data_IF_445872600493
#
_entry.id   IF_445872600493
#
_cell.length_a   1.000
_cell.length_b   1.000
_cell.length_c   1.000
_cell.angle_alpha   90.00
_cell.angle_beta   90.00
_cell.angle_gamma   90.00
#
_symmetry.space_group_name_H-M   'P 1'
#
loop_
_entity.id
_entity.type
_entity.pdbx_description
1 polymer ?
#
# COMPACT_ATOMS: atom_id res chain seq x y z
N UNK A 1 -31.11 1.02 -29.97
CA UNK A 1 -31.92 -0.02 -29.02
C UNK A 1 -32.51 0.71 -28.16
N UNK A 2 -33.96 1.31 -28.19
CA UNK A 2 -34.52 1.58 -26.81
C UNK A 2 -35.17 0.73 -26.10
N UNK A 3 -34.19 0.28 -25.01
CA UNK A 3 -34.67 -0.68 -23.46
C UNK A 3 -35.72 -0.19 -23.01
N UNK A 4 -36.88 -1.15 -22.53
CA UNK A 4 -37.96 -0.99 -21.25
C UNK A 4 -37.67 -0.12 -20.64
N UNK A 5 -36.57 -0.07 -19.82
CA UNK A 5 -36.02 0.84 -19.07
C UNK A 5 -35.65 2.18 -19.11
N UNK A 6 -35.17 2.65 -20.23
CA UNK A 6 -35.29 4.05 -20.30
C UNK A 6 -36.37 4.26 -20.93
N UNK A 7 -38.02 3.94 -20.85
CA UNK A 7 -39.20 4.17 -20.76
C UNK A 7 -40.05 4.17 -19.85
N UNK A 8 -39.24 3.60 -18.68
CA UNK A 8 -39.83 3.45 -16.92
C UNK A 8 -38.83 4.81 -16.22
N UNK A 9 -38.31 5.72 -16.29
CA UNK A 9 -36.92 6.48 -15.72
C UNK A 9 -36.33 5.82 -14.81
N UNK A 10 -35.70 4.53 -15.01
CA UNK A 10 -35.07 3.57 -14.00
C UNK A 10 -33.43 3.95 -14.93
N UNK A 11 -33.00 4.25 -13.58
CA UNK A 11 -30.95 4.33 -14.07
C UNK A 11 -30.46 3.20 -14.03
N UNK A 12 -30.90 2.36 -13.35
CA UNK A 12 -30.42 0.90 -13.28
C UNK A 12 -31.17 -0.47 -13.36
N UNK A 13 -30.77 -1.47 -14.31
CA UNK A 13 -31.29 -3.06 -14.22
C UNK A 13 -30.28 -3.62 -13.00
N UNK A 14 -31.17 -4.35 -12.32
CA UNK A 14 -30.62 -5.79 -11.32
C UNK A 14 -31.62 -7.07 -11.74
N UNK A 15 -30.73 -8.02 -11.97
CA UNK A 15 -31.71 -8.98 -12.61
C UNK A 15 -32.64 -9.54 -11.52
N UNK A 16 -34.02 -9.98 -11.74
CA UNK A 16 -35.09 -10.32 -10.15
C UNK A 16 -34.83 -9.30 -9.91
N UNK A 17 -34.80 -7.94 -10.31
CA UNK A 17 -35.78 -6.89 -9.44
C UNK A 17 -36.78 -6.40 -10.34
N UNK A 18 -37.57 -5.49 -9.49
CA UNK A 18 -38.99 -5.14 -10.28
C UNK A 18 -38.11 -3.87 -11.02
N UNK A 19 -38.24 -3.83 -12.48
CA UNK A 19 -38.20 -2.75 -12.89
C UNK A 19 -39.11 -1.32 -12.81
N UNK A 20 -40.80 -1.71 -12.35
CA UNK A 20 -41.39 -0.20 -12.02
C UNK A 20 -41.05 -0.27 -10.35
N UNK A 21 -41.25 1.20 -10.60
CA UNK A 21 -41.14 1.65 -8.58
C UNK A 21 -42.12 1.01 -8.26
N UNK A 22 -41.59 0.55 -7.02
CA UNK A 22 -43.00 0.30 -5.80
C UNK A 22 -43.78 1.30 -5.40
N UNK A 23 -45.52 1.05 -5.90
CA UNK A 23 -46.90 2.09 -5.71
C UNK A 23 -46.77 2.71 -4.33
N UNK A 24 -46.57 3.99 -4.58
CA UNK A 24 -46.28 4.63 -3.11
C UNK A 24 -47.21 4.59 -2.33
N UNK A 25 -47.99 3.89 -2.40
CA UNK A 25 -49.41 3.94 -1.41
C UNK A 25 -50.46 2.35 -1.26
N UNK A 26 -49.60 1.34 -1.37
CA UNK A 26 -50.46 0.51 -0.68
C UNK A 26 -49.65 -0.75 0.16
N UNK A 27 -49.79 -0.85 1.68
CA UNK A 27 -49.24 -1.86 2.03
C UNK A 27 -50.35 -3.18 1.51
N UNK A 28 -49.99 -3.89 0.47
CA UNK A 28 -50.31 -5.67 0.12
C UNK A 28 -49.08 -5.86 0.70
N UNK A 29 -50.26 -6.90 1.09
CA UNK A 29 -48.93 -8.54 1.34
C UNK A 29 -47.68 -8.66 0.42
N UNK A 30 -47.11 -8.48 1.40
CA UNK A 30 -45.36 -8.75 -0.25
C UNK A 30 -45.77 -10.26 -0.61
N UNK A 31 -46.01 -10.31 -1.66
CA UNK A 31 -46.15 -11.40 -2.29
C UNK A 31 -44.28 -11.66 -2.53
N UNK A 32 -44.23 -13.30 -1.82
CA UNK A 32 -42.97 -13.67 -2.16
C UNK A 32 -42.35 -13.76 -3.15
N UNK A 33 -41.08 -13.17 -3.20
CA UNK A 33 -40.33 -13.20 -4.49
C UNK A 33 -39.77 -14.47 -4.53
N UNK A 34 -40.39 -15.07 -6.22
CA UNK A 34 -40.25 -15.90 -6.76
C UNK A 34 -38.39 -15.85 -7.42
N UNK A 35 -37.86 -14.64 -7.70
CA UNK A 35 -36.28 -14.75 -7.47
C UNK A 35 -35.84 -13.60 -6.86
N UNK A 36 -34.96 -14.08 -6.27
CA UNK A 36 -33.98 -13.43 -5.09
C UNK A 36 -33.11 -12.28 -6.24
N UNK A 37 -33.62 -11.01 -5.93
CA UNK A 37 -32.63 -10.05 -6.63
C UNK A 37 -31.33 -10.15 -7.17
N UNK A 38 -30.43 -10.52 -8.40
CA UNK A 38 -28.88 -10.36 -8.32
C UNK A 38 -28.14 -9.52 -7.13
N UNK A 39 -26.83 -10.14 -7.39
CA UNK A 39 -25.79 -9.50 -6.39
C UNK A 39 -25.67 -8.06 -6.90
N UNK A 40 -25.66 -7.74 -8.03
CA UNK A 40 -24.78 -7.13 -9.16
C UNK A 40 -25.84 -6.29 -9.72
N UNK A 41 -25.56 -4.86 -10.78
CA UNK A 41 -26.39 -3.79 -10.99
C UNK A 41 -25.74 -3.51 -12.48
N UNK A 42 -26.50 -3.17 -13.51
CA UNK A 42 -26.13 -2.50 -14.60
C UNK A 42 -26.70 -1.31 -15.24
N UNK A 43 -25.69 0.00 -14.96
CA UNK A 43 -26.24 1.45 -15.71
C UNK A 43 -27.00 0.95 -16.92
N UNK A 44 -28.43 1.55 -17.10
CA UNK A 44 -29.10 1.26 -18.22
C UNK A 44 -29.96 2.63 -19.04
N UNK A 45 -29.65 3.70 -18.67
CA UNK A 45 -30.10 4.94 -18.84
C UNK A 45 -29.31 5.05 -20.02
N UNK A 46 -29.68 5.47 -21.27
CA UNK A 46 -29.22 6.07 -22.56
C UNK A 46 -27.92 7.78 -22.17
N UNK A 47 -28.52 8.65 -21.06
CA UNK A 47 -27.94 9.10 -20.39
C UNK A 47 -26.78 9.36 -19.74
N UNK A 48 -25.46 9.32 -20.62
CA UNK A 48 -24.38 9.05 -19.73
C UNK A 48 -24.12 9.71 -18.18
N UNK A 49 -24.08 11.28 -18.52
CA UNK A 49 -24.32 11.58 -16.77
C UNK A 49 -25.32 11.15 -15.77
N UNK A 50 -25.70 10.37 -15.77
CA UNK A 50 -27.01 9.42 -14.71
C UNK A 50 -26.29 8.14 -14.56
N UNK A 51 -25.55 7.84 -16.09
CA UNK A 51 -24.84 5.91 -15.63
C UNK A 51 -23.73 6.61 -14.64
N UNK A 52 -23.33 7.76 -15.16
CA UNK A 52 -21.74 7.71 -13.96
C UNK A 52 -22.02 8.24 -12.76
N UNK A 53 -23.37 8.62 -12.65
CA UNK A 53 -24.07 8.99 -11.46
C UNK A 53 -24.41 7.83 -10.61
N UNK A 54 -24.58 6.33 -11.31
CA UNK A 54 -25.09 5.30 -10.37
C UNK A 54 -23.78 4.48 -10.23
N UNK A 55 -22.91 4.49 -11.06
CA UNK A 55 -21.64 4.06 -10.54
C UNK A 55 -21.10 4.77 -9.59
N UNK A 56 -20.88 5.90 -9.62
CA UNK A 56 -20.72 6.59 -8.39
C UNK A 56 -20.70 6.02 -7.09
N UNK A 57 -22.29 5.97 -7.27
CA UNK A 57 -22.89 5.64 -5.67
C UNK A 57 -23.18 4.05 -5.38
N UNK A 58 -22.79 3.42 -6.44
CA UNK A 58 -23.35 1.89 -6.28
C UNK A 58 -21.91 0.88 -6.62
N UNK A 59 -20.78 1.04 -7.06
CA UNK A 59 -19.91 0.80 -7.74
C UNK A 59 -19.13 -0.37 -7.56
N UNK A 60 -19.69 -0.84 -5.89
CA UNK A 60 -19.20 -2.05 -5.31
C UNK A 60 -20.24 -2.90 -6.20
N UNK A 61 -21.44 -2.60 -6.40
CA UNK A 61 -22.86 -3.43 -7.07
C UNK A 61 -22.19 -3.44 -8.47
N UNK A 62 -21.97 -2.55 -9.16
CA UNK A 62 -21.79 -2.58 -10.44
C UNK A 62 -20.78 -3.36 -10.60
N UNK A 63 -21.34 -4.30 -12.11
CA UNK A 63 -20.08 -5.43 -12.42
C UNK A 63 -19.87 -4.76 -13.99
N UNK A 64 -18.43 -4.64 -13.69
CA UNK A 64 -17.98 -3.81 -14.90
C UNK A 64 -17.72 -4.51 -16.52
N UNK A 65 -18.45 -5.49 -16.60
CA UNK A 65 -18.53 -6.71 -17.57
C UNK A 65 -19.69 -5.88 -18.43
N UNK A 66 -20.55 -5.29 -18.00
CA UNK A 66 -21.71 -5.00 -18.84
C UNK A 66 -21.50 -3.36 -18.68
N UNK A 67 -20.28 -2.53 -18.58
CA UNK A 67 -19.98 -1.53 -18.83
C UNK A 67 -19.16 -1.38 -20.55
N UNK A 68 -19.34 -0.24 -20.77
CA UNK A 68 -18.34 -0.08 -21.85
C UNK A 68 -17.11 0.70 -21.71
N UNK A 69 -15.75 0.75 -22.37
CA UNK A 69 -14.46 0.58 -21.93
C UNK A 69 -14.23 2.01 -21.30
N UNK A 70 -14.87 3.13 -21.25
CA UNK A 70 -14.82 4.20 -20.77
C UNK A 70 -15.63 4.26 -19.21
N UNK A 71 -16.37 3.49 -19.40
CA UNK A 71 -17.17 3.96 -18.29
C UNK A 71 -16.34 2.67 -16.76
N UNK A 72 -16.19 1.64 -17.32
CA UNK A 72 -15.26 0.82 -16.90
C UNK A 72 -14.25 1.37 -16.49
N UNK A 73 -13.49 1.92 -16.63
CA UNK A 73 -11.63 3.10 -16.99
C UNK A 73 -12.65 3.67 -15.64
N UNK A 74 -13.83 4.71 -15.88
CA UNK A 74 -14.21 5.53 -14.59
C UNK A 74 -14.80 4.81 -13.30
N UNK A 75 -14.79 3.68 -13.47
CA UNK A 75 -15.55 2.64 -12.24
C UNK A 75 -14.31 2.21 -11.81
N UNK A 76 -13.45 1.71 -12.38
CA UNK A 76 -12.08 1.40 -11.71
C UNK A 76 -10.95 2.37 -11.10
N UNK A 77 -11.24 3.99 -11.53
CA UNK A 77 -10.98 5.28 -10.58
C UNK A 77 -11.66 4.92 -9.28
N UNK A 78 -13.26 5.01 -9.04
CA UNK A 78 -13.63 4.99 -7.84
C UNK A 78 -13.43 4.03 -7.35
N UNK A 79 -12.86 2.59 -7.64
CA UNK A 79 -12.28 1.49 -7.47
C UNK A 79 -11.27 1.33 -6.47
N UNK A 80 -10.66 1.80 -7.21
CA UNK A 80 -9.04 2.09 -7.01
C UNK A 80 -8.99 2.93 -5.65
N UNK A 81 -9.49 3.81 -5.68
CA UNK A 81 -9.77 4.95 -4.43
C UNK A 81 -10.03 4.61 -3.17
N UNK A 82 -11.41 3.58 -3.52
CA UNK A 82 -12.70 3.61 -2.44
C UNK A 82 -12.34 2.21 -1.65
N UNK A 83 -11.36 1.05 -2.49
CA UNK A 83 -11.35 -0.34 -2.31
C UNK A 83 -10.92 -0.37 -0.78
N UNK A 84 -11.55 -1.29 0.59
CA UNK A 84 -11.44 -2.01 1.83
C UNK A 84 -10.22 -3.11 1.07
N UNK A 85 -9.10 -3.56 1.95
CA UNK A 85 -8.27 -4.59 2.23
C UNK A 85 -9.12 -5.82 2.19
N UNK A 86 -10.32 -5.89 3.50
CA UNK A 86 -10.99 -6.94 3.15
C UNK A 86 -11.86 -7.72 2.38
N UNK A 87 -11.95 -6.61 1.07
CA UNK A 87 -12.96 -7.45 0.03
C UNK A 87 -11.71 -7.32 -1.55
N UNK A 88 -10.25 -7.22 -1.19
CA UNK A 88 -9.66 -7.03 -2.40
C UNK A 88 -9.83 -8.85 -3.09
N UNK A 89 -10.11 -10.15 -2.11
CA UNK A 89 -10.03 -10.96 -2.73
C UNK A 89 -11.45 -10.78 -4.00
N UNK A 90 -12.76 -10.61 -3.63
CA UNK A 90 -13.50 -10.61 -4.13
C UNK A 90 -13.52 -9.35 -5.68
N UNK A 91 -12.94 -8.60 -5.38
CA UNK A 91 -12.36 -7.47 -6.17
C UNK A 91 -11.70 -8.00 -7.13
N UNK A 92 -10.90 -9.08 -7.25
CA UNK A 92 -10.03 -9.24 -7.98
C UNK A 92 -10.61 -10.37 -8.67
N UNK A 93 -11.57 -11.09 -8.28
CA UNK A 93 -12.61 -11.68 -9.23
C UNK A 93 -12.98 -10.91 -10.48
N UNK A 94 -13.51 -10.15 -9.92
CA UNK A 94 -14.94 -9.39 -10.81
C UNK A 94 -13.46 -8.08 -11.60
N UNK A 95 -12.42 -8.04 -11.80
CA UNK A 95 -11.59 -7.36 -12.42
C UNK A 95 -10.61 -8.79 -13.55
N UNK A 96 -10.55 -10.29 -12.97
CA UNK A 96 -9.83 -10.98 -13.96
C UNK A 96 -10.72 -11.81 -14.67
N UNK A 97 -12.01 -12.70 -13.33
CA UNK A 97 -12.78 -13.91 -14.51
C UNK A 97 -13.87 -13.15 -15.26
N UNK A 98 -14.27 -12.16 -14.55
CA UNK A 98 -15.65 -12.00 -15.21
C UNK A 98 -15.40 -10.84 -16.45
N UNK A 99 -14.32 -10.76 -16.89
CA UNK A 99 -14.29 -10.20 -18.13
C UNK A 99 -14.07 -8.59 -18.22
N UNK A 100 -13.80 -8.20 -17.67
CA UNK A 100 -12.99 -6.50 -17.02
C UNK A 100 -11.83 -6.83 -18.11
N UNK A 101 -12.15 -5.25 -18.63
CA UNK A 101 -10.93 -4.85 -19.80
C UNK A 101 -9.54 -5.11 -19.22
N UNK A 102 -8.28 -5.05 -19.89
CA UNK A 102 -7.20 -4.92 -19.65
C UNK A 102 -6.66 -3.37 -19.17
N UNK A 103 -7.54 -2.69 -19.82
CA UNK A 103 -7.64 -1.24 -19.69
C UNK A 103 -7.89 -0.95 -18.12
N UNK A 104 -8.97 -1.05 -18.07
CA UNK A 104 -9.87 -1.36 -16.69
C UNK A 104 -9.15 -1.86 -15.90
N UNK A 105 -8.44 -2.71 -15.32
CA UNK A 105 -7.15 -3.12 -14.56
C UNK A 105 -6.21 -2.67 -14.05
N UNK A 106 -5.55 -1.82 -15.45
CA UNK A 106 -4.80 -1.18 -15.75
C UNK A 106 -4.82 0.16 -14.65
N UNK A 107 -5.95 1.00 -15.36
CA UNK A 107 -6.61 1.98 -14.63
C UNK A 107 -6.57 1.72 -12.70
N UNK A 108 -7.47 0.54 -12.73
CA UNK A 108 -7.70 0.41 -11.46
C UNK A 108 -6.28 0.31 -10.57
N UNK A 109 -5.18 -0.46 -11.04
CA UNK A 109 -3.93 -0.84 -10.19
C UNK A 109 -3.37 0.80 -9.96
N UNK A 110 -3.06 1.69 -10.82
CA UNK A 110 -2.57 2.54 -11.03
C UNK A 110 -3.47 3.77 -10.04
N UNK A 111 -4.52 3.75 -10.37
CA UNK A 111 -5.21 4.58 -9.26
C UNK A 111 -5.28 3.98 -7.55
N UNK A 112 -5.02 2.89 -7.82
CA UNK A 112 -4.87 2.31 -6.38
C UNK A 112 -3.83 2.44 -5.76
N UNK A 113 -2.88 2.00 -6.40
CA UNK A 113 -1.28 2.50 -6.21
C UNK A 113 -1.29 3.81 -5.74
N UNK A 114 -1.69 5.28 -6.17
CA UNK A 114 -1.36 6.12 -6.09
C UNK A 114 -2.32 6.89 -4.67
N UNK A 115 -3.55 6.52 -4.72
CA UNK A 115 -4.46 7.33 -3.91
C UNK A 115 -5.14 6.70 -2.78
N UNK A 116 -5.44 5.40 -2.97
CA UNK A 116 -5.87 4.54 -2.16
C UNK A 116 -5.43 4.74 -0.41
N UNK A 117 -6.03 5.04 0.34
CA UNK A 117 -5.81 5.36 1.88
C UNK A 117 -4.66 4.17 2.04
N UNK A 118 -5.11 2.93 2.13
CA UNK A 118 -4.70 1.79 2.22
C UNK A 118 -3.17 1.45 2.05
N UNK A 119 -2.09 1.99 2.98
CA UNK A 119 -0.68 1.65 2.34
C UNK A 119 -0.36 0.35 2.03
N UNK A 120 -0.76 -0.49 2.42
CA UNK A 120 -1.04 -2.07 2.36
C UNK A 120 -1.40 -2.75 0.73
N UNK A 121 -2.53 -1.57 -0.03
CA UNK A 121 -3.20 -1.86 -1.16
C UNK A 121 -2.03 -1.35 -2.32
N UNK A 122 -1.91 0.01 -1.53
CA UNK A 122 -0.68 0.85 -2.66
C UNK A 122 0.10 0.13 -2.79
N UNK A 123 0.93 -0.81 -1.99
CA UNK A 123 2.16 -1.69 -2.01
C UNK A 123 1.91 -2.68 -3.56
N UNK A 124 0.71 -3.61 -3.19
CA UNK A 124 0.07 -5.05 -3.87
C UNK A 124 -0.16 -4.31 -4.99
N UNK A 125 -1.03 -3.14 -5.23
CA UNK A 125 -1.29 -2.67 -6.50
C UNK A 125 -0.26 -2.50 -7.20
N UNK A 126 0.92 -1.91 -6.71
CA UNK A 126 2.28 -1.60 -7.75
C UNK A 126 2.29 -2.58 -7.98
N UNK A 127 2.98 -3.71 -6.86
CA UNK A 127 3.30 -5.26 -7.64
C UNK A 127 2.33 -5.62 -8.54
N UNK A 128 1.60 -5.84 -8.13
CA UNK A 128 0.47 -6.27 -8.98
C UNK A 128 0.49 -5.65 -10.82
N UNK A 129 0.84 -4.18 -10.79
CA UNK A 129 0.51 -3.49 -11.84
C UNK A 129 2.12 -3.69 -13.26
N UNK A 130 3.29 -4.09 -11.92
CA UNK A 130 4.40 -4.22 -12.51
C UNK A 130 4.40 -5.90 -12.49
N UNK A 131 3.58 -6.93 -12.62
CA UNK A 131 3.82 -7.73 -12.68
C UNK A 131 3.31 -8.64 -14.29
N UNK A 132 2.78 -7.54 -14.85
CA UNK A 132 2.78 -7.29 -16.47
C UNK A 132 3.37 -6.74 -16.98
N UNK A 133 4.09 -6.88 -18.28
CA UNK A 133 4.24 -5.41 -19.39
C UNK A 133 4.06 -4.55 -18.83
N UNK A 134 5.04 -3.66 -18.63
CA UNK A 134 4.30 -1.74 -18.63
C UNK A 134 5.47 -0.96 -19.51
N UNK A 135 4.49 -0.30 -20.20
CA UNK A 135 4.46 0.73 -21.15
C UNK A 135 5.38 1.62 -20.81
N UNK A 136 5.99 2.30 -21.78
CA UNK A 136 7.40 3.68 -20.97
C UNK A 136 6.77 4.68 -20.15
N UNK A 137 5.44 4.87 -20.58
CA UNK A 137 5.09 6.13 -20.47
C UNK A 137 4.22 5.81 -18.53
N UNK A 138 3.67 4.70 -18.68
CA UNK A 138 3.31 4.42 -17.30
C UNK A 138 4.42 3.81 -16.67
N UNK A 139 5.32 3.44 -16.79
CA UNK A 139 6.10 3.25 -16.12
C UNK A 139 7.07 4.43 -15.29
N UNK A 140 7.31 5.42 -16.46
CA UNK A 140 7.78 6.75 -15.86
C UNK A 140 7.25 7.63 -14.80
N UNK A 141 5.22 7.77 -15.15
CA UNK A 141 4.23 7.75 -13.96
C UNK A 141 4.81 6.82 -12.56
N UNK A 142 4.88 5.63 -12.65
CA UNK A 142 5.08 4.74 -11.68
C UNK A 142 6.23 5.45 -11.17
N UNK A 143 7.42 5.59 -11.69
CA UNK A 143 8.71 6.00 -10.96
C UNK A 143 8.60 7.41 -10.25
N UNK A 144 7.95 8.18 -11.09
CA UNK A 144 7.12 9.53 -10.41
C UNK A 144 6.75 9.61 -8.95
N UNK A 145 5.42 8.78 -9.48
CA UNK A 145 4.92 8.19 -7.95
C UNK A 145 5.33 7.81 -6.82
N UNK A 146 6.30 6.70 -7.36
CA UNK A 146 7.07 6.39 -5.73
C UNK A 146 7.60 7.23 -5.16
N UNK A 147 8.55 7.73 -5.91
CA UNK A 147 9.81 9.14 -5.75
C UNK A 147 9.35 10.01 -4.85
N UNK A 148 8.28 10.89 -6.06
CA UNK A 148 7.65 12.53 -5.64
C UNK A 148 6.37 12.00 -4.43
N UNK A 149 5.36 11.54 -4.99
CA UNK A 149 4.13 11.47 -4.07
C UNK A 149 4.40 11.56 -2.53
N UNK A 150 3.96 12.13 -1.85
CA UNK A 150 3.54 12.23 -0.59
C UNK A 150 3.02 11.11 0.20
N UNK A 151 1.90 10.26 -0.84
CA UNK A 151 1.68 9.23 -0.20
C UNK A 151 2.36 7.51 -0.29
N UNK A 152 3.67 7.88 -0.68
CA UNK A 152 4.40 6.89 -1.24
C UNK A 152 5.76 6.83 0.04
N UNK A 153 5.91 8.30 0.56
CA UNK A 153 6.96 8.94 1.41
C UNK A 153 7.56 7.98 2.58
N UNK A 154 6.49 7.05 3.31
CA UNK A 154 6.40 6.28 4.47
C UNK A 154 6.78 4.30 3.65
N UNK A 155 6.52 3.96 2.27
CA UNK A 155 6.63 2.84 1.74
C UNK A 155 7.65 2.91 1.00
N UNK A 156 8.11 4.76 0.69
CA UNK A 156 8.86 4.22 -1.10
C UNK A 156 10.08 3.25 -0.97
N UNK A 157 11.04 2.81 -0.15
CA UNK A 157 11.71 2.01 -0.16
C UNK A 157 11.37 1.17 -0.58
N UNK A 158 10.18 0.47 0.20
CA UNK A 158 9.49 -0.68 -0.86
C UNK A 158 8.87 -0.70 -2.13
N UNK A 159 8.18 0.57 -2.59
CA UNK A 159 8.10 0.97 -3.82
C UNK A 159 9.02 0.99 -4.70
N UNK A 160 10.56 1.72 -4.32
CA UNK A 160 11.43 1.64 -4.83
C UNK A 160 12.18 0.10 -5.68
N UNK A 161 12.23 -0.73 -4.26
CA UNK A 161 12.64 -2.00 -4.63
C UNK A 161 11.26 -2.83 -5.36
N UNK A 162 10.18 -3.01 -5.55
CA UNK A 162 9.12 -3.37 -6.57
C UNK A 162 9.61 -3.01 -7.88
N UNK A 163 9.59 -1.44 -8.37
CA UNK A 163 10.16 -0.84 -9.15
C UNK A 163 11.66 -1.52 -10.10
N UNK A 164 12.71 -1.66 -9.24
CA UNK A 164 14.12 -2.20 -9.34
C UNK A 164 13.65 -3.36 -9.83
N UNK A 165 12.94 -3.95 -9.17
CA UNK A 165 12.85 -5.85 -9.68
C UNK A 165 12.07 -6.14 -10.82
N UNK A 166 10.96 -5.30 -11.36
CA UNK A 166 10.33 -5.05 -12.77
C UNK A 166 11.71 -4.37 -13.67
N UNK A 167 12.12 -3.59 -13.42
CA UNK A 167 13.42 -3.25 -14.40
C UNK A 167 14.21 -4.66 -14.66
N UNK A 168 14.68 -5.38 -13.51
CA UNK A 168 15.72 -6.15 -13.33
C UNK A 168 15.00 -7.78 -14.13
N UNK A 169 13.48 -7.81 -14.00
CA UNK A 169 13.04 -8.62 -14.84
C UNK A 169 12.20 -8.80 -15.97
N UNK A 170 13.02 -7.21 -16.22
CA UNK A 170 12.86 -7.10 -18.21
C UNK A 170 11.12 -6.61 -18.06
N UNK A 171 10.38 -6.27 -17.30
CA UNK A 171 8.93 -6.06 -17.64
C UNK A 171 8.55 -4.61 -17.90
N UNK A 172 9.79 -3.62 -17.54
CA UNK A 172 9.28 -2.05 -18.57
C UNK A 172 10.30 -2.06 -19.69
N UNK A 173 9.42 -2.45 -20.69
CA UNK A 173 8.78 -1.91 -22.29
C UNK A 173 9.36 -0.51 -22.60
N UNK A 174 11.19 -0.11 -22.53
CA UNK A 174 11.27 0.68 -22.80
C UNK A 174 13.15 0.63 -23.65
N UNK A 175 13.74 2.13 -24.29
CA UNK A 175 15.24 1.69 -24.46
C UNK A 175 16.06 1.42 -23.43
N UNK A 176 16.57 0.71 -23.38
CA UNK A 176 18.28 0.86 -22.67
C UNK A 176 18.25 1.88 -21.51
N UNK A 177 18.83 2.89 -22.88
CA UNK A 177 19.25 4.79 -22.12
C UNK A 177 18.34 5.14 -20.66
N UNK A 178 16.77 4.64 -20.95
CA UNK A 178 15.35 5.19 -20.40
C UNK A 178 15.32 4.12 -19.09
N UNK A 179 15.79 2.57 -19.23
CA UNK A 179 16.07 1.56 -18.30
C UNK A 179 17.02 2.13 -17.35
N UNK A 180 18.12 2.51 -17.78
CA UNK A 180 19.30 2.78 -17.02
C UNK A 180 18.77 4.27 -16.20
N UNK A 181 18.34 5.30 -16.69
CA UNK A 181 18.30 6.69 -16.16
C UNK A 181 16.83 6.39 -15.08
N UNK A 182 16.13 5.42 -14.93
CA UNK A 182 15.16 4.98 -14.11
C UNK A 182 15.88 4.32 -12.85
N UNK A 183 16.34 3.51 -13.54
CA UNK A 183 17.42 2.63 -12.46
C UNK A 183 18.29 3.28 -11.23
N UNK A 184 19.05 4.71 -12.06
CA UNK A 184 19.18 5.62 -11.06
C UNK A 184 19.12 6.48 -10.78
N UNK A 185 17.75 7.10 -11.18
CA UNK A 185 16.62 7.67 -10.46
C UNK A 185 16.22 6.66 -9.29
N UNK A 186 15.60 5.74 -9.58
CA UNK A 186 15.17 5.21 -8.30
C UNK A 186 16.86 4.68 -7.18
N UNK A 187 17.77 4.51 -7.61
CA UNK A 187 19.28 4.33 -7.08
C UNK A 187 18.94 5.62 -5.76
N UNK A 188 19.17 6.71 -6.50
CA UNK A 188 19.02 8.13 -5.67
C UNK A 188 17.73 8.18 -4.72
N UNK A 189 16.95 8.11 -5.19
CA UNK A 189 15.67 7.68 -4.29
C UNK A 189 15.71 7.23 -2.71
N UNK A 190 16.81 5.97 -2.92
CA UNK A 190 16.94 4.90 -2.15
C UNK A 190 18.59 5.36 -1.68
N UNK A 191 19.02 6.46 -1.41
CA UNK A 191 20.47 6.11 -1.94
C UNK A 191 21.21 6.17 -0.38
N UNK A 192 20.19 6.60 0.71
CA UNK A 192 20.61 6.73 2.44
C UNK A 192 20.82 4.91 2.84
N UNK A 193 19.87 4.45 2.04
CA UNK A 193 19.95 2.82 2.24
C UNK A 193 21.21 2.17 2.07
N UNK A 194 21.64 2.75 0.36
CA UNK A 194 22.95 2.00 -0.01
C UNK A 194 24.04 2.59 0.50
N UNK A 195 23.95 3.67 0.83
CA UNK A 195 25.14 4.15 1.50
C UNK A 195 25.51 3.33 2.70
N UNK A 196 24.16 2.93 3.49
CA UNK A 196 24.64 1.88 4.71
C UNK A 196 25.13 0.75 4.02
N UNK A 197 24.50 0.09 2.98
CA UNK A 197 24.93 -1.17 2.69
C UNK A 197 26.23 -0.95 1.95
N UNK A 198 27.01 -0.11 1.22
CA UNK A 198 28.34 0.44 0.48
C UNK A 198 28.87 0.10 2.72
N UNK A 199 28.49 1.06 2.63
CA UNK A 199 29.29 1.46 4.35
C UNK A 199 29.84 0.30 5.00
N UNK A 200 28.46 -0.97 5.14
CA UNK A 200 28.40 -2.03 5.93
C UNK A 200 29.45 -3.03 5.56
N UNK A 201 29.39 -3.65 4.55
CA UNK A 201 30.69 -4.71 3.45
C UNK A 201 31.94 -3.80 3.27
N UNK A 202 31.87 -3.02 2.50
CA UNK A 202 33.16 -2.24 2.05
C UNK A 202 33.71 -0.90 3.51
N UNK A 203 34.47 -1.10 3.92
CA UNK A 203 35.21 -0.55 5.39
C UNK A 203 35.13 1.30 4.71
N UNK A 204 35.92 0.87 3.64
CA UNK A 204 36.38 2.23 2.98
C UNK A 204 35.40 3.39 2.55
N UNK A 205 34.28 2.69 1.82
CA UNK A 205 33.11 3.71 1.22
C UNK A 205 32.98 4.82 2.09
N UNK A 206 32.76 5.08 3.40
CA UNK A 206 32.53 6.11 4.01
C UNK A 206 34.55 7.34 3.66
N UNK A 207 35.13 6.45 4.23
CA UNK A 207 36.45 7.59 3.40
C UNK A 207 36.28 8.02 2.16
N UNK A 208 36.26 7.25 0.79
CA UNK A 208 35.64 7.81 -0.53
C UNK A 208 34.49 8.44 -0.79
N UNK A 209 33.58 8.43 0.14
CA UNK A 209 32.65 8.50 -0.06
C UNK A 209 32.53 10.53 0.25
N UNK A 210 33.24 10.31 1.42
CA UNK A 210 33.72 11.70 2.37
C UNK A 210 34.46 12.46 1.74
N UNK A 211 35.38 11.68 1.19
CA UNK A 211 36.49 12.78 0.18
C UNK A 211 36.19 12.98 -0.91
N UNK A 212 35.06 12.36 -1.42
CA UNK A 212 34.20 13.03 -2.91
C UNK A 212 33.90 14.21 -2.08
N UNK A 213 32.84 14.20 -1.39
CA UNK A 213 32.11 15.09 -0.80
C UNK A 213 32.53 16.47 -0.43
N UNK A 214 33.75 16.34 0.33
CA UNK A 214 34.74 17.35 0.78
C UNK A 214 36.05 17.55 -0.35
N UNK A 215 36.02 17.74 -0.94
CA UNK A 215 37.02 18.12 -2.48
C UNK A 215 36.07 18.58 -3.25
N UNK A 216 37.38 19.60 -4.05
CA UNK A 216 36.63 20.61 -5.03
C UNK A 216 37.74 20.97 -6.12
N UNK A 217 37.27 21.03 -7.61
CA UNK A 217 38.40 21.08 -8.73
C UNK A 217 38.87 20.04 -8.98
N UNK A 218 39.83 20.08 -9.40
CA UNK A 218 41.04 18.31 -9.59
C UNK A 218 41.13 17.81 -8.78
N UNK A 219 41.13 18.51 -7.35
CA UNK A 219 41.04 16.73 -6.43
C UNK A 219 39.76 16.37 -6.05
N UNK A 220 38.74 17.00 -6.67
CA UNK A 220 37.14 16.02 -7.10
C UNK A 220 37.36 15.07 -7.74
N UNK A 221 37.91 15.22 -9.04
CA UNK A 221 37.82 14.53 -9.95
C UNK A 221 38.96 12.89 -9.92
N UNK A 222 40.11 13.65 -8.96
CA UNK A 222 41.13 12.19 -8.76
C UNK A 222 39.95 11.53 -7.60
N UNK A 223 39.42 11.93 -6.66
CA UNK A 223 38.56 11.20 -5.51
C UNK A 223 37.66 10.32 -6.38
N UNK A 224 37.00 11.11 -7.77
CA UNK A 224 36.10 10.21 -8.06
C UNK A 224 36.50 9.59 -8.74
N UNK A 225 37.24 9.18 -9.97
CA UNK A 225 38.26 8.25 -10.11
C UNK A 225 38.50 7.13 -9.25
N UNK A 226 39.38 7.51 -8.04
CA UNK A 226 39.51 6.66 -6.90
C UNK A 226 38.15 6.04 -6.58
N UNK A 227 37.11 6.43 -6.39
CA UNK A 227 35.59 5.76 -5.67
C UNK A 227 35.21 4.88 -7.07
N UNK A 228 35.54 5.75 -7.91
CA UNK A 228 35.12 4.69 -9.44
C UNK A 228 36.04 3.12 -9.60
N UNK A 229 37.00 3.31 -9.18
CA UNK A 229 37.84 2.15 -9.90
C UNK A 229 37.91 1.55 -8.42
N UNK A 230 37.21 1.38 -7.31
CA UNK A 230 36.91 0.71 -5.77
C UNK A 230 35.72 0.24 -6.04
N UNK A 231 35.13 0.89 -7.07
CA UNK A 231 33.42 0.27 -7.27
C UNK A 231 33.34 -0.62 -8.11
N UNK A 232 34.00 -1.11 -9.17
CA UNK A 232 34.40 -1.86 -10.31
C UNK A 232 35.14 -2.86 -10.04
N UNK A 233 35.67 -3.11 -8.44
CA UNK A 233 36.76 -3.82 -8.39
C UNK A 233 35.60 -4.77 -7.20
N UNK A 234 34.75 -4.18 -6.45
CA UNK A 234 33.81 -4.63 -5.80
C UNK A 234 32.17 -5.37 -6.51
N UNK A 235 31.79 -6.84 -5.74
CA UNK A 235 30.29 -7.15 -6.10
C UNK A 235 29.43 -6.35 -6.56
N UNK A 236 29.00 -6.66 -7.92
CA UNK A 236 28.19 -5.56 -7.77
C UNK A 236 26.43 -4.57 -7.15
N UNK A 237 26.29 -5.61 -6.32
CA UNK A 237 25.59 -5.13 -5.00
C UNK A 237 26.13 -3.98 -4.61
N UNK A 238 27.76 -4.29 -3.81
CA UNK A 238 28.56 -3.13 -3.29
C UNK A 238 28.91 -1.71 -4.38
N UNK A 239 29.43 -2.41 -5.00
CA UNK A 239 29.72 -1.62 -6.33
C UNK A 239 28.19 -0.18 -6.80
N UNK A 240 27.51 -1.03 -7.21
CA UNK A 240 25.79 -0.12 -6.97
C UNK A 240 25.77 0.41 -6.12
N UNK A 241 25.98 0.44 -4.85
CA UNK A 241 25.78 0.55 -3.88
C UNK A 241 26.42 2.27 -3.50
N UNK A 242 27.16 2.13 -3.54
CA UNK A 242 28.11 2.61 -3.66
C UNK A 242 28.28 4.11 -4.82
N UNK A 243 28.32 3.58 -6.08
CA UNK A 243 27.85 4.83 -7.16
C UNK A 243 26.76 5.13 -6.90
N UNK A 244 25.44 4.73 -6.27
CA UNK A 244 24.62 5.47 -6.14
C UNK A 244 24.40 6.54 -5.11
N UNK A 245 25.33 6.45 -4.08
CA UNK A 245 25.72 7.38 -3.20
C UNK A 245 26.62 8.47 -3.62
N UNK A 246 27.48 8.24 -4.67
CA UNK A 246 28.59 8.96 -5.34
C UNK A 246 27.37 10.20 -6.25
N UNK A 247 28.06 11.69 -6.10
CA UNK A 247 27.87 12.32 -6.52
C UNK A 247 29.12 13.69 -7.39
N UNK A 248 29.53 13.44 -8.65
CA UNK A 248 30.19 14.54 -9.17
C UNK A 248 29.45 15.58 -9.60
N UNK A 249 30.10 16.65 -8.92
CA UNK A 249 29.68 18.27 -9.63
C UNK A 249 30.55 18.72 -10.32
N UNK A 250 31.09 18.40 -10.46
CA UNK A 250 32.36 18.61 -11.92
C UNK A 250 31.84 18.29 -13.14
N UNK A 251 31.87 17.96 -14.16
CA UNK A 251 31.54 17.90 -15.57
C UNK A 251 31.95 16.20 -15.87
N UNK A 252 33.78 16.27 -14.97
CA UNK A 252 34.62 15.42 -15.13
C UNK A 252 34.25 14.35 -14.49
N UNK A 253 33.94 14.75 -13.34
CA UNK A 253 33.67 13.51 -11.89
C UNK A 253 32.08 12.98 -12.23
N UNK A 254 31.06 13.64 -12.89
CA UNK A 254 29.99 13.19 -13.35
C UNK A 254 30.07 12.23 -14.46
N UNK A 255 30.50 12.50 -15.74
CA UNK A 255 31.27 11.22 -16.65
C UNK A 255 32.01 10.25 -15.88
N UNK A 256 33.19 10.51 -15.13
CA UNK A 256 33.29 9.39 -15.08
C UNK A 256 32.79 8.10 -13.92
N UNK A 257 31.14 8.79 -13.31
CA UNK A 257 30.60 8.49 -12.58
C UNK A 257 29.48 7.26 -13.32
N UNK A 258 29.36 8.04 -14.41
CA UNK A 258 28.13 7.55 -15.20
C UNK A 258 28.51 6.88 -16.22
N UNK A 259 29.95 6.89 -16.89
CA UNK A 259 30.83 5.43 -17.07
C UNK A 259 30.98 4.57 -16.53
N UNK A 260 31.14 4.66 -15.01
CA UNK A 260 31.41 3.56 -14.10
C UNK A 260 29.88 2.61 -14.04
N UNK A 261 28.87 3.34 -13.84
CA UNK A 261 27.76 2.94 -14.12
C UNK A 261 27.18 2.05 -15.15
N UNK A 262 28.07 2.62 -16.29
CA UNK A 262 27.38 1.81 -17.57
C UNK A 262 28.54 0.47 -16.87
N UNK A 263 29.99 0.37 -17.02
CA UNK A 263 30.42 -0.63 -16.79
C UNK A 263 30.34 -1.55 -15.68
N UNK A 264 29.66 -0.89 -14.60
CA UNK A 264 29.29 -2.15 -13.77
C UNK A 264 28.48 -3.28 -13.94
N UNK A 265 27.51 -3.31 -15.49
CA UNK A 265 27.01 -4.64 -15.67
C UNK A 265 26.02 -4.15 -16.56
N UNK A 266 25.21 -5.14 -17.01
CA UNK A 266 23.68 -5.17 -17.92
C UNK A 266 22.83 -3.70 -17.08
N UNK A 267 21.95 -2.88 -17.40
CA UNK A 267 20.82 -2.60 -16.54
C UNK A 267 20.24 -3.54 -15.82
N UNK A 268 19.74 -4.46 -16.44
CA UNK A 268 18.89 -5.56 -15.66
C UNK A 268 19.89 -5.77 -14.19
N UNK A 269 20.87 -6.34 -13.82
CA UNK A 269 21.52 -6.80 -13.18
C UNK A 269 22.00 -5.35 -12.36
N UNK A 270 22.36 -4.44 -12.71
CA UNK A 270 22.30 -3.52 -11.73
C UNK A 270 21.17 -3.51 -10.89
N UNK A 271 19.89 -3.12 -11.46
CA UNK A 271 18.58 -2.74 -11.08
C UNK A 271 18.47 -4.50 -10.07
N UNK A 272 18.87 -5.52 -10.74
CA UNK A 272 18.50 -6.51 -9.77
C UNK A 272 19.38 -6.16 -8.39
N UNK A 273 20.67 -6.33 -8.34
CA UNK A 273 21.99 -5.60 -7.63
C UNK A 273 21.05 -4.49 -6.40
N UNK A 274 21.04 -3.33 -7.11
CA UNK A 274 20.20 -1.86 -6.22
C UNK A 274 18.90 -2.60 -5.34
N UNK A 275 18.00 -3.68 -6.20
CA UNK A 275 16.83 -4.22 -5.08
C UNK A 275 17.19 -5.07 -4.21
N UNK A 276 18.15 -5.69 -4.33
CA UNK A 276 18.77 -6.56 -2.75
C UNK A 276 19.20 -6.16 -1.97
N UNK A 277 19.98 -4.44 -1.79
CA UNK A 277 20.48 -4.02 -0.78
C UNK A 277 18.78 -3.21 -0.08
N UNK A 278 17.59 -3.41 -0.82
CA UNK A 278 16.77 -3.04 -0.07
C UNK A 278 15.99 -3.80 0.96
N UNK A 279 14.96 -3.43 1.61
CA UNK A 279 14.54 -4.38 2.61
C UNK A 279 13.30 -5.23 2.07
N UNK A 280 13.64 -6.61 2.53
CA UNK A 280 12.35 -6.97 1.50
C UNK A 280 10.88 -7.05 2.31
N UNK A 281 9.44 -6.91 1.47
CA UNK A 281 8.53 -6.62 1.58
C UNK A 281 8.23 -7.53 2.70
N UNK A 282 8.09 -6.97 4.36
CA UNK A 282 7.48 -7.70 5.71
C UNK A 282 6.02 -8.63 4.86
N UNK A 283 6.69 -9.79 4.23
CA UNK A 283 5.48 -10.82 4.24
C UNK A 283 4.96 -11.24 5.49
N UNK A 284 3.86 -10.88 5.42
CA UNK A 284 2.56 -10.73 7.07
C UNK A 284 3.02 -11.97 7.79
N UNK A 285 3.92 -11.56 8.62
CA UNK A 285 4.23 -12.58 9.85
C UNK A 285 2.93 -12.18 11.08
N UNK A 286 1.56 -11.95 10.49
CA UNK A 286 0.61 -11.51 11.53
C UNK A 286 -0.53 -13.05 11.88
N UNK A 287 0.13 -14.08 10.91
CA UNK A 287 -0.52 -15.41 11.15
C UNK A 287 0.36 -16.40 12.90
N UNK A 288 1.48 -15.81 12.16
CA UNK A 288 2.32 -16.43 13.22
C UNK A 288 2.20 -15.49 14.72
N UNK A 289 2.25 -14.32 14.91
CA UNK A 289 1.88 -13.74 16.01
C UNK A 289 0.71 -14.36 16.46
N UNK A 290 -0.90 -14.36 16.00
CA UNK A 290 -1.97 -14.69 16.04
C UNK A 290 -1.68 -15.74 16.86
N UNK A 291 -1.24 -16.85 16.29
CA UNK A 291 -1.33 -17.87 16.61
C UNK A 291 -0.58 -18.33 18.00
N UNK A 292 0.21 -17.84 17.79
CA UNK A 292 0.97 -17.78 19.49
C UNK A 292 0.49 -17.10 20.46
N UNK A 293 -0.33 -16.06 20.36
CA UNK A 293 -1.18 -15.40 21.44
C UNK A 293 -2.62 -16.29 21.48
N UNK A 294 -2.53 -17.19 20.66
CA UNK A 294 -4.23 -18.39 20.94
C UNK A 294 -3.77 -19.32 21.40
N UNK A 295 -2.40 -19.68 21.48
CA UNK A 295 -1.49 -20.77 21.78
C UNK A 295 -1.09 -20.58 23.49
N UNK A 296 -0.59 -19.43 23.86
CA UNK A 296 -0.96 -19.06 25.38
C UNK A 296 -1.71 -18.69 25.71
N UNK A 297 -2.72 -18.17 25.33
CA UNK A 297 -4.52 -17.96 25.45
C UNK A 297 -4.58 -19.57 25.99
N UNK A 298 -4.47 -20.76 25.37
CA UNK A 298 -5.05 -22.21 25.34
C UNK A 298 -3.96 -23.03 26.67
N UNK A 299 -2.18 -22.15 26.71
CA UNK A 299 -1.33 -23.10 27.58
C UNK A 299 -1.82 -22.73 29.17
N UNK A 300 -2.46 -21.30 29.52
CA UNK A 300 -2.87 -20.63 30.07
C UNK A 300 -3.96 -21.19 31.10
N UNK A 301 -4.64 -21.75 30.74
CA UNK A 301 -5.69 -22.66 30.81
C UNK A 301 -5.39 -24.14 31.69
N UNK A 302 -4.54 -24.67 31.67
CA UNK A 302 -3.71 -26.12 31.96
C UNK A 302 -3.18 -25.61 33.51
N UNK A 303 -2.64 -24.13 33.88
CA UNK A 303 -2.19 -24.45 34.93
C UNK A 303 -2.63 -24.03 36.04
N UNK A 304 -3.95 -23.34 35.92
CA UNK A 304 -4.64 -23.03 37.12
C UNK A 304 -5.69 -24.54 38.09
N UNK A 305 -5.82 -25.51 37.16
CA UNK A 305 -6.55 -26.55 37.79
C UNK A 305 -5.16 -27.82 38.57
N UNK A 306 -4.27 -27.44 38.65
CA UNK A 306 -2.82 -28.50 39.23
C UNK A 306 -3.33 -27.37 41.23
N UNK A 307 -3.08 -26.07 40.84
CA UNK A 307 -3.10 -25.23 42.04
C UNK A 307 -4.11 -25.83 43.53
N UNK A 308 -5.18 -25.92 42.66
CA UNK A 308 -6.83 -26.12 43.79
C UNK A 308 -7.01 -27.69 44.18
N UNK A 309 -5.82 -28.26 43.96
CA UNK A 309 -5.60 -29.80 44.66
C UNK A 309 -5.12 -30.24 45.42
N UNK A 310 -4.13 -29.24 45.65
CA UNK A 310 -3.22 -29.13 46.83
C UNK A 310 -3.75 -28.60 48.23
N UNK A 311 -4.44 -27.71 48.04
CA UNK A 311 -5.05 -26.73 49.01
C UNK A 311 -5.93 -27.38 49.68
N UNK A 312 -6.84 -28.63 49.98
CA UNK A 312 -7.45 -29.24 49.67
C UNK A 312 -7.41 -30.69 50.71
N UNK A 313 -6.15 -31.13 51.51
CA UNK A 313 -5.78 -31.99 52.26
C UNK A 313 -4.41 -31.66 53.30
N UNK A 314 -4.80 -30.67 53.43
CA UNK A 314 -4.23 -29.62 54.69
C UNK A 314 -4.99 -29.37 56.03
N UNK A 315 -7.01 -29.19 56.06
CA UNK A 315 -7.06 -28.67 56.93
C UNK A 315 -8.21 -29.68 57.51
N UNK A 316 -8.30 -30.54 57.59
CA UNK A 316 -8.29 -32.10 58.33
C UNK A 316 -7.63 -32.48 59.61
N UNK A 317 -7.24 -31.47 60.52
CA UNK A 317 -7.09 -31.88 62.12
C UNK A 317 -7.31 -30.70 62.79
N UNK A 318 -8.24 -30.53 63.63
CA UNK A 318 -9.03 -29.59 64.81
C UNK A 318 -8.28 -29.42 65.76
N UNK A 319 -8.40 -28.63 67.30
CA UNK A 319 -9.40 -28.26 67.46
C UNK A 319 -9.86 -26.61 68.16
N UNK A 320 -10.84 -26.15 67.78
CA UNK A 320 -11.62 -25.08 68.96
C UNK A 320 -10.58 -24.44 69.85
N UNK A 321 -10.85 -23.29 70.67
CA UNK A 321 -11.41 -21.35 70.43
C UNK A 321 -10.61 -20.93 71.28
N UNK A 322 -11.06 -19.78 71.94
CA UNK A 322 -12.34 -19.00 71.71
C UNK A 322 -12.11 -17.53 72.02
N UNK A 323 -12.75 -16.20 71.12
CA UNK A 323 -13.56 -15.01 71.37
C UNK A 323 -12.43 -14.00 71.28
N UNK A 324 -12.38 -13.02 70.44
CA UNK A 324 -13.16 -11.85 71.30
C UNK A 324 -12.54 -9.96 70.45
N UNK A 325 -13.51 -10.20 69.88
CA UNK A 325 -13.90 -8.11 69.88
C UNK A 325 -13.55 -7.53 68.41
N UNK A 326 -14.45 -7.20 67.63
CA UNK A 326 -15.12 -6.03 67.26
C UNK A 326 -13.92 -4.53 66.95
N UNK A 327 -13.74 -3.89 65.93
CA UNK A 327 -13.66 -2.50 65.76
C UNK A 327 -13.69 -2.39 64.27
N UNK A 328 -14.40 -1.16 63.80
CA UNK A 328 -14.88 -0.70 62.24
C UNK A 328 -13.46 0.09 61.63
N UNK A 329 -13.89 0.05 60.08
CA UNK A 329 -13.39 1.11 59.25
C UNK A 329 -13.75 0.86 57.65
N UNK A 330 -14.78 1.32 56.67
CA UNK A 330 -14.57 1.25 55.68
C UNK A 330 -13.56 1.65 54.62
N UNK A 331 -13.56 0.90 53.69
CA UNK A 331 -12.84 1.81 52.16
C UNK A 331 -13.00 0.75 51.06
N UNK A 332 -13.94 1.47 50.15
CA UNK A 332 -13.27 1.29 48.68
C UNK A 332 -13.02 0.39 47.43
N UNK A 333 -13.90 0.18 46.73
CA UNK A 333 -14.04 -0.71 45.16
C UNK A 333 -13.83 0.49 44.59
N UNK A 334 -12.55 -0.17 43.52
CA UNK A 334 -11.89 1.09 42.69
C UNK A 334 -12.60 1.39 41.84
N UNK A 335 -12.36 2.66 41.53
CA UNK A 335 -13.15 3.70 40.93
C UNK A 335 -12.62 3.04 38.82
N UNK A 336 -13.88 3.21 38.46
CA UNK A 336 -13.81 3.20 36.62
C UNK A 336 -13.84 4.33 35.93
N UNK A 337 -12.17 4.62 35.27
CA UNK A 337 -11.78 6.04 34.58
C UNK A 337 -12.67 6.34 33.58
N UNK A 338 -13.23 7.33 33.70
CA UNK A 338 -14.28 8.03 32.88
C UNK A 338 -12.96 8.38 31.24
N UNK A 339 -13.58 8.30 30.14
CA UNK A 339 -12.93 8.78 28.60
C UNK A 339 -13.31 10.25 28.79
N UNK A 340 -12.24 11.38 28.65
CA UNK A 340 -12.85 12.34 27.93
C UNK A 340 -13.44 12.75 26.81
N UNK A 341 -14.58 13.51 26.98
CA UNK A 341 -14.83 14.01 25.50
C UNK A 341 -14.21 15.66 25.14
N UNK A 342 -13.73 15.97 23.88
CA UNK A 342 -13.31 16.87 23.66
C UNK A 342 -14.47 17.42 23.58
N UNK A 343 -14.49 19.11 23.73
CA UNK A 343 -14.88 20.08 23.25
C UNK A 343 -15.51 20.80 22.28
N UNK A 344 -16.50 22.08 22.13
CA UNK A 344 -16.54 22.35 20.65
C UNK A 344 -15.57 23.43 20.41
N UNK A 345 -14.96 23.04 18.75
CA UNK A 345 -14.12 24.40 18.10
C UNK A 345 -15.54 25.61 17.96
N UNK A 346 -14.45 26.71 18.50
CA UNK A 346 -15.05 28.27 17.84
C UNK A 346 -15.18 28.65 16.44
N UNK A 347 -16.01 29.00 15.77
CA UNK A 347 -16.23 29.69 14.92
C UNK A 347 -15.35 30.83 14.94
N UNK A 348 -14.70 31.39 13.70
CA UNK A 348 -13.93 32.36 13.18
C UNK A 348 -14.94 33.67 12.78
N UNK A 349 -14.96 34.82 13.27
CA UNK A 349 -15.57 35.81 13.01
C UNK A 349 -15.04 36.31 11.62
N UNK A 350 -16.05 37.15 10.76
CA UNK A 350 -15.79 37.57 9.44
C UNK A 350 -15.70 39.08 10.15
N UNK A 351 -14.43 39.21 8.92
CA UNK A 351 -13.72 40.51 9.14
C UNK A 351 -14.34 41.19 7.80
N UNK A 352 -14.64 42.84 7.83
CA UNK A 352 -15.59 43.46 7.14
C UNK A 352 -14.31 44.10 6.68
N UNK A 353 -14.48 44.59 4.81
CA UNK A 353 -13.83 45.21 4.06
C UNK A 353 -13.98 47.18 4.10
N UNK A 354 -13.42 47.89 4.49
CA UNK A 354 -13.56 49.30 4.09
C UNK A 354 -13.37 49.61 2.81
N UNK A 355 -14.37 50.40 2.06
CA UNK A 355 -13.63 50.79 0.66
C UNK A 355 -12.49 51.59 0.54
N UNK A 356 -11.90 51.70 -0.22
CA UNK A 356 -11.72 52.70 -1.35
C UNK A 356 -10.45 52.10 -2.27
#
# INVERSE_FOLDING_TARGET
>A
MISLHSLLDADFYREGARVTPAPRRRVQRRARRKLTPAPWLVPVTPDVRRRLAVITREWQRVDPKYLDEDEQRYWATIAGRQIRFDERAAFVEKLTARGASKACLEQFLATCAAENPNRRLRIIALSDRVSMTVERADFDDLVTLVTQAPTWEKDRMGGVRVLLRAIAEGKADAPEQILARWTWRLARASRKLQDRRASAEFPEAKRLLGALANSRGHRHEENAAKLVNAALELPAPVGAALLASAEGYTPRATQLIDAARERLGTVHEVAGALAENLPQPKLTSGRSRRRKRRKRKKSGAHQSQAQQQQQAQQQAKAPEGPEQQVENAEAKQPKRRHRKQPGPKAEPASAETPAA
#
